data_IF_156424503979
#
_entry.id   IF_156424503979
#
_cell.length_a   1.000
_cell.length_b   1.000
_cell.length_c   1.000
_cell.angle_alpha   90.00
_cell.angle_beta   90.00
_cell.angle_gamma   90.00
#
_symmetry.space_group_name_H-M   'P 1'
#
loop_
_entity.id
_entity.type
_entity.pdbx_description
1 polymer ?
#
# COMPACT_ATOMS: atom_id res chain seq x y z
N UNK A 1 14.09 -36.25 39.41
CA UNK A 1 12.60 -36.58 39.37
C UNK A 1 12.33 -35.75 37.62
N UNK A 2 12.55 -36.42 37.12
CA UNK A 2 12.11 -35.54 35.55
C UNK A 2 10.42 -35.43 35.83
N UNK A 3 9.90 -34.33 35.47
CA UNK A 3 9.28 -34.00 34.28
C UNK A 3 8.61 -32.39 33.72
N UNK A 4 9.53 -32.71 32.38
CA UNK A 4 9.47 -31.81 31.23
C UNK A 4 7.95 -30.88 30.84
N UNK A 5 7.42 -30.02 30.36
CA UNK A 5 6.52 -29.35 29.29
C UNK A 5 5.68 -30.16 28.36
N UNK A 6 4.42 -29.41 28.88
CA UNK A 6 3.42 -30.13 27.96
C UNK A 6 2.31 -28.85 27.54
N UNK A 7 3.04 -28.38 26.85
CA UNK A 7 1.84 -27.57 25.43
C UNK A 7 0.68 -27.32 25.37
N UNK A 8 0.42 -26.39 25.51
CA UNK A 8 -0.94 -25.56 24.73
C UNK A 8 -1.97 -26.36 24.10
N UNK A 9 -3.10 -26.16 24.77
CA UNK A 9 -4.72 -26.50 24.30
C UNK A 9 -4.47 -25.85 23.03
N UNK A 10 -4.21 -26.02 21.74
CA UNK A 10 -4.27 -25.91 20.39
C UNK A 10 -5.72 -26.86 20.13
N UNK A 11 -6.83 -26.25 19.95
CA UNK A 11 -7.66 -26.39 18.60
C UNK A 11 -8.02 -27.55 18.14
N UNK A 12 -9.24 -28.22 18.98
CA UNK A 12 -9.94 -29.60 17.98
C UNK A 12 -11.12 -29.22 18.67
N UNK A 13 -12.13 -28.46 18.51
CA UNK A 13 -13.83 -27.87 18.83
C UNK A 13 -14.20 -27.27 17.27
N UNK A 14 -13.81 -27.67 15.72
CA UNK A 14 -15.41 -28.13 15.22
C UNK A 14 -15.22 -28.98 14.41
N UNK A 15 -14.66 -30.11 14.77
CA UNK A 15 -14.61 -31.41 13.82
C UNK A 15 -16.16 -31.99 14.25
N UNK A 16 -16.56 -32.02 15.11
CA UNK A 16 -18.39 -32.93 15.70
C UNK A 16 -19.45 -32.29 15.25
N UNK A 17 -19.57 -31.04 14.75
CA UNK A 17 -20.54 -30.27 14.08
C UNK A 17 -20.62 -30.44 12.94
N UNK A 18 -19.59 -31.18 11.81
CA UNK A 18 -19.24 -31.49 10.03
C UNK A 18 -20.22 -32.46 9.95
N UNK A 19 -20.52 -33.70 10.98
CA UNK A 19 -20.14 -34.84 10.65
C UNK A 19 -21.81 -35.06 11.00
N UNK A 20 -22.45 -34.35 11.95
CA UNK A 20 -24.33 -34.43 11.92
C UNK A 20 -25.00 -34.01 11.11
N UNK A 21 -24.70 -32.97 10.58
CA UNK A 21 -25.49 -32.54 9.18
C UNK A 21 -25.79 -33.58 8.14
N UNK A 22 -24.71 -33.55 7.95
CA UNK A 22 -24.74 -34.92 6.66
C UNK A 22 -25.85 -36.14 6.60
N UNK A 23 -25.46 -36.74 7.66
CA UNK A 23 -26.44 -37.96 7.71
C UNK A 23 -28.65 -38.42 7.57
N UNK A 24 -29.03 -36.90 7.83
CA UNK A 24 -30.05 -36.67 7.00
C UNK A 24 -30.29 -36.21 5.55
N UNK A 25 -29.01 -36.26 4.96
CA UNK A 25 -29.22 -35.82 3.65
C UNK A 25 -29.68 -36.75 2.39
N UNK A 26 -29.63 -38.15 3.13
CA UNK A 26 -30.48 -38.90 2.34
C UNK A 26 -28.92 -39.94 1.21
N UNK A 27 -27.97 -39.53 1.45
CA UNK A 27 -27.08 -39.85 -0.06
C UNK A 27 -26.38 -41.08 0.46
N UNK A 28 -27.10 -42.01 0.37
CA UNK A 28 -26.68 -43.38 0.06
C UNK A 28 -27.01 -44.11 -1.27
N UNK A 29 -26.44 -43.73 -2.69
CA UNK A 29 -26.73 -44.12 -3.92
C UNK A 29 -27.20 -45.63 -4.14
N UNK A 30 -28.24 -46.16 -3.98
CA UNK A 30 -28.73 -47.69 -4.77
C UNK A 30 -27.78 -47.61 -6.08
N UNK A 31 -26.82 -48.84 -5.23
CA UNK A 31 -25.98 -49.17 -6.51
C UNK A 31 -26.93 -50.08 -7.83
N UNK A 32 -27.01 -49.53 -8.72
CA UNK A 32 -27.76 -49.76 -9.87
C UNK A 32 -26.94 -50.30 -10.99
N UNK A 33 -26.56 -51.21 -11.51
CA UNK A 33 -25.77 -52.28 -12.35
C UNK A 33 -25.63 -51.55 -13.45
N UNK A 34 -24.07 -51.42 -13.93
CA UNK A 34 -24.08 -50.66 -15.46
C UNK A 34 -24.51 -51.66 -16.75
N UNK A 35 -25.32 -50.64 -17.19
CA UNK A 35 -25.30 -50.78 -18.87
C UNK A 35 -25.41 -49.40 -19.46
N UNK A 36 -24.09 -49.79 -20.30
CA UNK A 36 -23.80 -48.99 -21.00
C UNK A 36 -24.80 -48.39 -22.34
N UNK A 37 -25.06 -47.32 -21.48
CA UNK A 37 -26.01 -46.44 -23.17
C UNK A 37 -25.66 -45.13 -23.77
N UNK A 38 -24.73 -45.43 -25.01
CA UNK A 38 -24.52 -44.29 -25.09
C UNK A 38 -25.27 -42.95 -25.71
N UNK A 39 -25.16 -41.98 -25.22
CA UNK A 39 -26.08 -40.96 -25.08
C UNK A 39 -24.99 -39.83 -25.96
N UNK A 40 -25.99 -39.34 -27.12
CA UNK A 40 -26.07 -38.00 -27.66
C UNK A 40 -26.36 -36.55 -26.76
N UNK A 41 -25.73 -35.57 -27.23
CA UNK A 41 -25.81 -34.67 -26.69
C UNK A 41 -27.40 -34.06 -27.10
N UNK A 42 -28.60 -34.57 -26.39
CA UNK A 42 -29.78 -33.85 -26.14
C UNK A 42 -30.52 -32.94 -25.54
N UNK A 43 -30.10 -31.72 -25.59
CA UNK A 43 -30.22 -30.09 -25.00
C UNK A 43 -31.44 -30.34 -23.80
N UNK A 44 -31.18 -31.35 -22.70
CA UNK A 44 -32.28 -31.45 -21.82
C UNK A 44 -32.40 -29.96 -20.55
N UNK A 45 -33.18 -29.25 -20.80
CA UNK A 45 -33.77 -28.63 -19.67
C UNK A 45 -34.54 -28.92 -18.91
N UNK A 46 -34.39 -28.44 -17.61
CA UNK A 46 -35.07 -28.66 -16.12
C UNK A 46 -36.72 -28.44 -16.53
N UNK A 47 -37.66 -29.56 -15.92
CA UNK A 47 -38.77 -29.45 -15.88
C UNK A 47 -39.34 -29.03 -15.07
N UNK A 48 -38.80 -29.01 -13.52
CA UNK A 48 -39.29 -28.67 -12.44
C UNK A 48 -39.18 -27.36 -11.69
N UNK A 49 -39.68 -26.58 -11.18
CA UNK A 49 -39.85 -25.33 -11.26
C UNK A 49 -39.55 -24.92 -9.53
N UNK A 50 -38.49 -23.63 -9.47
CA UNK A 50 -38.05 -23.59 -8.37
C UNK A 50 -38.57 -23.21 -6.95
N UNK A 51 -39.02 -23.93 -5.69
CA UNK A 51 -39.65 -23.57 -4.77
C UNK A 51 -39.11 -22.42 -4.28
N UNK A 52 -40.49 -21.41 -4.49
CA UNK A 52 -39.81 -20.00 -3.92
C UNK A 52 -39.92 -19.92 -2.44
N UNK A 53 -40.41 -20.69 -1.64
CA UNK A 53 -40.34 -20.93 -0.19
C UNK A 53 -38.89 -21.60 0.40
N UNK A 54 -38.46 -22.48 0.03
CA UNK A 54 -36.90 -23.10 0.04
C UNK A 54 -35.70 -21.95 -0.21
N UNK A 55 -36.19 -21.43 -1.48
CA UNK A 55 -34.87 -20.34 -1.81
C UNK A 55 -35.20 -18.93 -0.80
N UNK A 56 -36.27 -18.55 0.05
CA UNK A 56 -36.40 -17.66 0.32
C UNK A 56 -35.77 -17.59 1.65
N UNK A 57 -35.80 -19.32 2.67
CA UNK A 57 -35.71 -19.50 3.40
C UNK A 57 -33.83 -19.46 3.49
N UNK A 58 -33.86 -19.79 2.24
CA UNK A 58 -32.32 -20.32 1.98
C UNK A 58 -31.48 -18.51 1.83
N UNK A 59 -31.98 -18.07 0.86
CA UNK A 59 -31.32 -16.59 0.85
C UNK A 59 -31.51 -15.63 2.46
N UNK A 60 -32.58 -16.03 3.42
CA UNK A 60 -32.73 -15.65 4.69
C UNK A 60 -31.55 -16.20 5.71
N UNK A 61 -31.55 -17.45 4.95
CA UNK A 61 -30.49 -17.85 6.25
C UNK A 61 -28.93 -17.64 5.70
N UNK A 62 -28.66 -17.40 4.57
CA UNK A 62 -27.51 -16.84 4.34
C UNK A 62 -27.27 -15.18 4.30
N UNK A 63 -28.43 -14.34 4.07
CA UNK A 63 -28.53 -13.03 4.93
C UNK A 63 -28.31 -13.56 6.45
N UNK A 64 -28.84 -14.14 7.29
CA UNK A 64 -28.93 -14.05 8.29
C UNK A 64 -27.59 -14.25 9.09
N UNK A 65 -27.37 -15.57 8.42
CA UNK A 65 -25.19 -15.78 8.25
C UNK A 65 -24.12 -14.81 8.48
N UNK A 66 -24.26 -14.06 6.91
CA UNK A 66 -23.51 -12.70 7.03
C UNK A 66 -23.75 -11.70 8.20
N UNK A 67 -25.12 -11.22 8.62
CA UNK A 67 -24.99 -10.71 9.41
C UNK A 67 -24.36 -11.27 10.85
N UNK A 68 -24.98 -11.93 10.92
CA UNK A 68 -23.76 -12.49 12.56
C UNK A 68 -22.99 -12.92 12.37
N UNK A 69 -22.32 -12.57 11.13
CA UNK A 69 -21.14 -12.84 10.85
C UNK A 69 -20.05 -11.42 11.18
N UNK A 70 -20.84 -10.28 10.94
CA UNK A 70 -20.66 -8.78 10.81
C UNK A 70 -20.18 -8.27 12.37
N UNK A 71 -21.09 -8.60 13.08
CA UNK A 71 -21.28 -8.58 14.50
C UNK A 71 -20.56 -9.39 15.37
N UNK A 72 -20.28 -10.64 14.78
CA UNK A 72 -19.07 -11.26 15.75
C UNK A 72 -17.95 -10.48 15.26
N UNK A 73 -17.53 -10.04 14.12
CA UNK A 73 -16.58 -9.49 13.81
C UNK A 73 -16.15 -7.98 14.49
N UNK A 74 -17.57 -7.36 14.49
CA UNK A 74 -17.29 -5.78 15.22
C UNK A 74 -17.19 -6.51 16.66
N UNK A 75 -17.94 -7.08 17.00
CA UNK A 75 -17.80 -7.13 18.78
C UNK A 75 -16.43 -7.88 19.08
N UNK A 76 -15.61 -8.76 18.29
CA UNK A 76 -14.40 -8.84 18.56
C UNK A 76 -13.60 -7.61 18.12
N UNK A 77 -13.45 -6.69 17.41
CA UNK A 77 -12.66 -5.77 17.26
C UNK A 77 -13.00 -4.30 18.33
N UNK A 78 -14.19 -4.41 18.77
CA UNK A 78 -14.36 -3.68 19.86
C UNK A 78 -13.79 -3.84 21.03
N UNK A 79 -14.26 -5.32 21.11
CA UNK A 79 -13.43 -5.84 22.64
C UNK A 79 -12.12 -5.86 22.37
N UNK A 80 -11.21 -6.51 21.65
CA UNK A 80 -10.02 -6.28 22.03
C UNK A 80 -9.23 -5.30 21.63
N UNK A 81 -10.10 -4.29 20.83
CA UNK A 81 -9.59 -2.79 21.11
C UNK A 81 -9.43 -2.26 22.03
N UNK A 82 -10.88 -2.12 23.05
CA UNK A 82 -11.05 -1.86 24.46
C UNK A 82 -10.31 -2.50 25.57
N UNK A 83 -9.60 -4.17 25.58
CA UNK A 83 -8.95 -4.59 26.17
C UNK A 83 -7.62 -4.00 25.95
N UNK A 84 -7.09 -3.60 24.73
CA UNK A 84 -5.66 -3.31 24.15
C UNK A 84 -5.21 -2.05 24.46
N UNK A 85 -6.78 -0.92 24.80
CA UNK A 85 -6.07 0.51 25.53
C UNK A 85 -5.63 0.17 27.07
N UNK A 86 -6.29 -0.74 27.48
CA UNK A 86 -6.56 -0.60 29.20
C UNK A 86 -5.30 -1.09 29.59
N UNK A 87 -4.45 -2.33 28.37
CA UNK A 87 -3.17 -2.68 28.80
C UNK A 87 -2.05 -1.92 28.93
N UNK A 88 -2.12 -0.78 27.60
CA UNK A 88 -1.20 -0.22 27.18
C UNK A 88 -0.84 1.27 28.18
N UNK A 89 0.05 0.90 28.32
CA UNK A 89 0.81 2.26 29.40
C UNK A 89 0.47 4.05 28.90
N UNK A 90 0.14 4.62 29.73
CA UNK A 90 0.17 5.92 29.57
C UNK A 90 0.78 6.50 29.13
N UNK A 91 0.64 7.27 28.31
CA UNK A 91 1.57 7.98 27.02
C UNK A 91 2.11 9.07 28.20
N UNK A 92 3.59 9.74 27.77
CA UNK A 92 3.90 10.26 28.41
C UNK A 92 4.04 11.99 28.44
N UNK A 93 4.06 13.38 29.57
CA UNK A 93 3.82 14.31 28.56
C UNK A 93 4.42 14.38 27.07
N UNK A 94 6.33 13.96 27.45
CA UNK A 94 6.95 14.61 26.10
C UNK A 94 6.58 13.41 25.22
N UNK A 95 5.40 12.03 24.79
CA UNK A 95 4.81 11.61 23.70
C UNK A 95 3.92 12.11 23.14
N UNK A 96 2.94 12.72 24.40
CA UNK A 96 1.65 13.67 24.12
C UNK A 96 1.87 15.41 23.80
N UNK A 97 3.29 15.90 23.98
CA UNK A 97 3.54 16.99 23.65
C UNK A 97 3.52 17.41 21.45
N UNK A 98 3.02 18.25 21.79
CA UNK A 98 2.40 19.05 20.33
C UNK A 98 3.52 19.84 20.04
N UNK A 99 4.65 19.63 19.31
CA UNK A 99 5.97 19.73 18.93
C UNK A 99 5.45 20.80 17.67
N UNK A 100 5.50 22.00 17.76
CA UNK A 100 5.46 23.23 16.77
C UNK A 100 6.89 23.14 16.28
N UNK A 101 7.27 22.68 15.06
CA UNK A 101 8.36 23.36 14.63
C UNK A 101 8.76 25.18 14.45
N UNK A 102 9.75 25.13 14.49
CA UNK A 102 9.59 26.92 14.07
C UNK A 102 9.75 27.01 12.83
N UNK A 103 9.23 28.41 12.26
CA UNK A 103 8.79 28.48 10.80
C UNK A 103 9.95 28.64 9.94
N UNK A 104 9.86 27.93 8.71
CA UNK A 104 11.05 27.76 7.63
C UNK A 104 12.07 29.47 7.95
N UNK A 105 12.91 29.15 7.93
CA UNK A 105 13.91 30.36 7.36
C UNK A 105 13.80 30.49 6.41
N UNK A 106 12.92 31.89 5.71
CA UNK A 106 12.55 32.22 3.61
C UNK A 106 13.81 32.99 3.74
N UNK A 107 14.34 32.88 2.57
CA UNK A 107 15.15 34.09 2.13
C UNK A 107 14.40 35.23 1.68
N UNK A 108 14.58 36.30 1.99
CA UNK A 108 13.78 37.76 2.49
C UNK A 108 14.22 38.10 0.79
N UNK A 109 15.03 38.08 0.21
CA UNK A 109 14.86 38.74 -1.50
C UNK A 109 15.76 37.68 -2.48
N UNK A 110 15.11 36.72 -3.16
CA UNK A 110 15.71 35.56 -3.89
C UNK A 110 16.27 36.41 -5.36
N UNK A 111 15.55 37.14 -5.71
CA UNK A 111 15.78 38.21 -6.56
C UNK A 111 17.04 38.74 -6.59
N UNK A 112 17.21 39.58 -5.74
CA UNK A 112 18.73 40.48 -5.53
C UNK A 112 19.82 39.52 -5.68
N UNK A 113 20.02 38.45 -4.86
CA UNK A 113 20.89 37.58 -5.26
C UNK A 113 21.19 36.59 -6.26
N UNK A 114 20.19 36.78 -7.57
CA UNK A 114 20.20 35.96 -8.49
C UNK A 114 20.68 37.35 -9.46
N UNK A 115 20.42 38.27 -9.50
CA UNK A 115 20.85 39.61 -9.85
C UNK A 115 22.44 39.64 -9.45
N UNK A 116 22.98 39.78 -8.44
CA UNK A 116 23.86 39.77 -8.48
C UNK A 116 24.67 38.66 -8.31
N UNK A 117 24.60 37.71 -8.75
CA UNK A 117 25.05 36.23 -9.32
C UNK A 117 25.29 36.37 -10.65
N UNK A 118 24.50 37.23 -11.70
CA UNK A 118 24.16 37.30 -12.94
C UNK A 118 25.29 38.30 -13.17
N UNK A 119 25.48 39.61 -12.57
CA UNK A 119 26.49 40.62 -12.79
C UNK A 119 27.95 40.39 -12.37
N UNK A 120 27.94 39.51 -11.33
CA UNK A 120 29.57 38.34 -10.98
C UNK A 120 29.83 37.75 -12.26
N UNK A 121 28.67 37.24 -13.12
CA UNK A 121 28.98 36.40 -14.12
C UNK A 121 29.13 36.91 -15.23
N UNK A 122 28.58 37.91 -15.55
CA UNK A 122 28.53 38.81 -16.82
C UNK A 122 29.98 39.48 -16.77
N UNK A 123 30.32 39.95 -15.22
CA UNK A 123 31.95 40.64 -15.31
C UNK A 123 32.97 39.90 -15.89
N UNK A 124 32.74 38.39 -15.69
CA UNK A 124 33.64 37.35 -15.82
C UNK A 124 33.50 37.18 -17.21
N UNK A 125 32.36 37.11 -18.02
CA UNK A 125 32.11 36.68 -19.50
C UNK A 125 33.01 37.75 -20.05
N UNK A 126 32.64 39.03 -19.58
CA UNK A 126 32.61 39.73 -21.35
C UNK A 126 33.87 40.62 -20.46
N UNK A 127 34.72 41.04 -19.50
CA UNK A 127 35.93 41.62 -18.67
C UNK A 127 37.07 40.80 -19.31
N UNK A 128 38.03 41.73 -19.07
CA UNK A 128 39.60 40.99 -18.98
C UNK A 128 39.83 40.80 -17.92
N UNK A 129 40.84 39.45 -17.44
CA UNK A 129 41.40 39.01 -16.24
C UNK A 129 43.01 38.39 -16.31
N UNK A 130 42.60 37.88 -15.13
CA UNK A 130 43.95 36.82 -15.03
C UNK A 130 43.30 35.42 -14.30
N UNK A 131 43.17 34.52 -14.52
CA UNK A 131 42.65 33.05 -13.90
C UNK A 131 43.08 32.73 -13.11
N UNK A 132 44.56 33.06 -13.13
CA UNK A 132 45.74 32.92 -11.92
C UNK A 132 45.79 33.87 -10.94
N UNK A 133 46.22 33.09 -9.49
CA UNK A 133 46.65 34.51 -8.93
C UNK A 133 48.24 34.84 -8.75
N UNK A 134 49.02 34.62 -9.30
CA UNK A 134 50.58 34.97 -10.28
C UNK A 134 49.95 35.80 -11.09
N UNK A 135 49.18 35.58 -11.91
CA UNK A 135 49.13 36.39 -13.38
C UNK A 135 49.54 35.75 -14.30
N UNK A 136 49.93 34.84 -14.43
CA UNK A 136 50.57 34.35 -15.57
C UNK A 136 49.44 33.97 -17.07
N UNK A 137 48.03 33.26 -16.38
CA UNK A 137 47.56 33.19 -17.62
C UNK A 137 46.08 34.29 -17.27
N UNK A 138 46.10 34.97 -18.74
CA UNK A 138 45.05 35.98 -19.27
C UNK A 138 43.83 35.33 -19.68
N UNK A 139 42.70 35.47 -19.27
CA UNK A 139 41.30 35.77 -19.47
C UNK A 139 41.04 36.73 -20.40
N UNK A 140 40.50 36.60 -21.53
CA UNK A 140 40.16 37.66 -22.87
C UNK A 140 38.41 37.53 -22.82
N UNK A 141 37.95 38.07 -22.43
CA UNK A 141 36.18 38.33 -22.92
C UNK A 141 35.38 37.39 -24.16
N UNK A 142 34.54 36.66 -23.60
CA UNK A 142 33.90 35.17 -24.14
C UNK A 142 33.92 35.95 -26.06
N UNK A 143 33.61 37.07 -25.94
CA UNK A 143 32.80 37.69 -27.80
C UNK A 143 34.33 37.69 -28.11
N UNK A 144 35.42 38.05 -27.39
CA UNK A 144 37.21 37.90 -28.48
C UNK A 144 37.46 36.54 -28.57
N UNK A 145 37.20 35.74 -27.56
CA UNK A 145 37.61 34.51 -27.90
C UNK A 145 37.08 34.24 -28.90
N UNK A 146 35.55 33.64 -29.66
CA UNK A 146 34.43 33.59 -30.33
C UNK A 146 35.13 34.47 -31.61
N UNK A 147 35.44 35.57 -31.83
CA UNK A 147 36.31 36.38 -33.32
C UNK A 147 37.43 35.61 -33.10
N UNK A 148 38.37 35.38 -32.64
CA UNK A 148 39.95 34.37 -32.77
C UNK A 148 39.75 33.41 -33.32
N UNK A 149 38.60 32.52 -32.57
CA UNK A 149 38.61 31.07 -32.90
C UNK A 149 38.04 31.11 -34.43
N UNK A 150 37.08 31.55 -35.15
CA UNK A 150 36.37 32.11 -36.16
C UNK A 150 37.38 32.29 -37.56
N UNK A 151 38.87 33.03 -37.24
CA UNK A 151 40.41 33.19 -37.92
C UNK A 151 40.30 34.67 -37.70
N UNK A 152 39.21 35.76 -37.22
CA UNK A 152 39.57 36.91 -37.38
C UNK A 152 40.47 37.36 -36.39
N UNK A 153 41.90 38.27 -37.02
CA UNK A 153 42.72 38.41 -36.53
C UNK A 153 42.38 39.68 -35.50
N UNK A 154 43.85 40.04 -34.28
CA UNK A 154 43.48 40.67 -33.48
C UNK A 154 43.89 42.26 -34.00
N UNK A 155 42.58 42.93 -34.31
CA UNK A 155 42.77 43.90 -35.23
C UNK A 155 43.22 45.16 -33.69
N UNK A 156 43.98 46.00 -34.20
CA UNK A 156 44.18 47.18 -32.71
C UNK A 156 43.21 48.45 -32.61
#
# INVERSE_FOLDING_TARGET
MNQNDGRSHLGLIPAILAGLALRRSGLLPKRREAAAEAHGFEPGYEKTDVDVGKTAIAMGGLAGSALVAVMLMLWFLTSYSASQRRSQPALTPQQSARVNPPAPNLQTNPFADIDRLRAAESARLDGYGFTDGTRQRARIPIGRAMTLTVGRPLDP
#
